data_IF_104074602029
#
_entry.id   IF_104074602029
#
_cell.length_a   1.000
_cell.length_b   1.000
_cell.length_c   1.000
_cell.angle_alpha   90.00
_cell.angle_beta   90.00
_cell.angle_gamma   90.00
#
_symmetry.space_group_name_H-M   'P 1'
#
loop_
_entity.id
_entity.type
_entity.pdbx_description
1 polymer ?
#
# COMPACT_ATOMS: atom_id res chain seq x y z
N UNK A 1 -0.09 3.65 5.94
CA UNK A 1 -0.22 4.50 6.78
C UNK A 1 -1.56 5.04 7.48
N UNK A 2 -2.01 5.39 5.98
CA UNK A 2 -4.01 6.18 5.52
C UNK A 2 -4.70 4.79 5.95
N UNK A 3 -4.74 3.48 6.51
CA UNK A 3 -5.97 2.10 6.49
C UNK A 3 -6.05 2.72 7.70
N UNK A 4 -5.93 3.16 8.69
CA UNK A 4 -6.60 3.95 9.66
C UNK A 4 -8.00 4.73 9.47
N UNK A 5 -7.83 5.58 7.96
CA UNK A 5 -9.40 6.15 7.41
C UNK A 5 -10.41 4.93 7.08
N UNK A 6 -10.40 3.99 6.92
CA UNK A 6 -11.44 3.07 6.43
C UNK A 6 -12.02 3.20 5.34
N UNK A 7 -10.84 3.94 4.47
CA UNK A 7 -11.14 4.20 3.24
C UNK A 7 -9.90 3.10 2.54
N UNK A 8 -10.46 2.49 1.23
CA UNK A 8 -9.30 1.75 0.32
C UNK A 8 -8.29 2.30 0.05
N UNK A 9 -7.35 1.79 -0.19
CA UNK A 9 -6.14 2.43 -0.90
C UNK A 9 -6.09 2.72 -2.16
N UNK A 10 -7.14 2.53 -3.15
CA UNK A 10 -7.34 2.79 -4.55
C UNK A 10 -8.26 4.30 -4.22
N UNK A 11 -9.13 4.39 -3.45
CA UNK A 11 -9.88 5.57 -3.02
C UNK A 11 -9.01 6.60 -2.52
N UNK A 12 -8.10 6.32 -1.67
CA UNK A 12 -6.83 7.62 -1.44
C UNK A 12 -6.30 8.05 -2.46
N UNK A 13 -5.80 7.05 -3.06
CA UNK A 13 -4.79 7.42 -4.29
C UNK A 13 -5.43 8.30 -5.29
N UNK A 14 -6.97 8.00 -5.57
CA UNK A 14 -7.66 8.76 -6.69
C UNK A 14 -7.80 10.37 -6.12
N UNK A 15 -8.34 10.12 -5.01
CA UNK A 15 -8.36 11.44 -3.96
C UNK A 15 -7.22 12.30 -3.90
N UNK A 16 -6.06 12.15 -3.87
CA UNK A 16 -4.90 12.31 -3.92
C UNK A 16 -4.96 13.68 -4.84
N UNK A 17 -4.56 13.71 -5.77
CA UNK A 17 -4.69 15.17 -6.60
C UNK A 17 -5.54 16.63 -5.98
N UNK A 18 -6.71 16.25 -5.76
CA UNK A 18 -8.02 16.73 -5.66
C UNK A 18 -7.33 17.04 -4.33
N UNK A 19 -7.37 16.66 -3.50
CA UNK A 19 -6.58 16.98 -1.75
C UNK A 19 -5.99 17.93 -2.12
N UNK A 20 -4.86 17.51 -2.98
CA UNK A 20 -3.66 18.42 -2.53
C UNK A 20 -3.73 19.83 -3.65
N UNK A 21 -4.53 19.81 -4.60
CA UNK A 21 -5.49 20.86 -5.70
C UNK A 21 -6.04 21.78 -4.17
N UNK A 22 -6.95 21.19 -3.40
CA UNK A 22 -7.42 22.13 -2.44
C UNK A 22 -6.53 22.44 -1.28
N UNK A 23 -5.89 21.48 -1.01
CA UNK A 23 -4.96 22.04 -0.05
C UNK A 23 -3.98 23.80 -0.35
N UNK A 24 -3.67 23.35 -1.67
CA UNK A 24 -2.54 24.45 -2.10
C UNK A 24 -3.54 25.77 -2.16
N UNK A 25 -4.84 25.52 -2.64
CA UNK A 25 -5.80 26.79 -2.53
C UNK A 25 -6.28 27.36 -1.33
N UNK A 26 -6.63 26.36 -0.47
CA UNK A 26 -6.44 26.80 1.04
C UNK A 26 -4.93 27.84 1.54
N UNK A 27 -3.74 27.37 1.27
CA UNK A 27 -2.66 28.09 1.35
C UNK A 27 -2.47 29.16 0.56
N UNK A 28 -2.78 29.27 -0.82
CA UNK A 28 -2.92 30.57 -1.17
C UNK A 28 -3.38 31.47 -0.99
N UNK A 29 -5.18 31.04 -0.61
CA UNK A 29 -6.19 32.34 0.19
C UNK A 29 -5.35 32.59 1.28
N UNK A 30 -5.16 31.83 2.24
CA UNK A 30 -4.38 32.20 3.42
C UNK A 30 -3.33 33.20 3.28
N UNK A 31 -2.56 33.46 2.16
CA UNK A 31 -1.36 33.83 1.90
C UNK A 31 -1.93 34.88 1.31
N UNK A 32 -3.02 35.54 0.94
CA UNK A 32 -3.76 36.50 0.42
C UNK A 32 -3.93 37.29 1.45
N UNK A 33 -4.40 36.84 2.76
CA UNK A 33 -5.03 37.86 3.97
C UNK A 33 -6.41 37.87 3.57
N UNK A 34 -7.14 36.64 2.61
CA UNK A 34 -8.69 37.21 1.80
C UNK A 34 -9.54 36.10 3.33
N UNK A 35 -8.89 35.33 3.83
CA UNK A 35 -9.61 34.27 4.73
C UNK A 35 -9.95 34.81 6.01
N UNK A 36 -9.46 35.69 6.47
CA UNK A 36 -9.63 36.04 8.09
C UNK A 36 -11.13 36.98 8.18
N UNK A 37 -11.99 37.44 7.31
CA UNK A 37 -13.26 37.59 7.70
C UNK A 37 -14.36 36.99 7.56
N UNK A 38 -14.56 36.12 6.84
CA UNK A 38 -14.68 34.76 6.61
C UNK A 38 -14.42 33.79 7.17
N UNK A 39 -13.43 33.68 8.15
CA UNK A 39 -12.82 32.34 8.82
C UNK A 39 -13.31 32.84 10.61
N UNK A 40 -13.31 33.95 10.74
CA UNK A 40 -14.67 34.89 11.96
C UNK A 40 -16.16 34.51 11.93
N UNK A 41 -16.40 34.41 10.45
CA UNK A 41 -17.62 33.96 10.58
C UNK A 41 -18.14 32.71 10.41
N UNK A 42 -16.97 31.62 10.23
CA UNK A 42 -17.30 30.41 10.32
C UNK A 42 -16.90 29.91 11.64
N UNK A 43 -17.11 30.09 12.60
CA UNK A 43 -16.79 29.67 13.93
C UNK A 43 -17.64 28.21 13.82
N UNK A 44 -18.47 27.18 13.06
CA UNK A 44 -18.42 26.14 12.50
C UNK A 44 -18.16 25.27 11.93
N UNK A 45 -17.50 24.18 12.28
CA UNK A 45 -16.71 22.89 12.13
C UNK A 45 -15.58 22.98 10.87
N UNK A 46 -14.97 22.33 10.73
CA UNK A 46 -14.05 22.07 9.60
C UNK A 46 -14.45 21.91 8.12
N UNK A 47 -14.97 22.00 7.25
CA UNK A 47 -15.91 21.47 6.58
C UNK A 47 -14.84 20.85 5.85
N UNK A 48 -14.66 19.64 6.24
CA UNK A 48 -13.88 18.13 5.87
C UNK A 48 -14.20 17.62 4.33
N UNK A 49 -15.99 18.04 3.77
CA UNK A 49 -16.69 17.71 2.96
C UNK A 49 -16.71 18.08 1.68
N UNK A 50 -15.30 18.46 1.47
CA UNK A 50 -15.05 19.26 0.26
C UNK A 50 -14.11 18.29 -1.23
N UNK A 51 -13.78 16.88 -0.46
CA UNK A 51 -13.67 15.71 -1.38
C UNK A 51 -13.92 14.90 -1.88
N UNK A 52 -15.02 14.60 -2.56
CA UNK A 52 -15.80 13.60 -2.40
C UNK A 52 -15.14 12.27 -2.84
N UNK A 53 -15.44 11.46 -1.41
CA UNK A 53 -15.00 9.81 -1.54
C UNK A 53 -15.60 8.95 -2.61
N UNK A 54 -15.05 8.37 -3.95
CA UNK A 54 -15.24 7.73 -5.27
C UNK A 54 -15.75 6.56 -4.50
N UNK A 55 -16.27 6.00 -4.81
CA UNK A 55 -16.82 4.72 -4.97
C UNK A 55 -15.80 3.35 -5.51
N UNK A 56 -15.15 3.10 -5.44
CA UNK A 56 -13.97 2.17 -6.34
C UNK A 56 -13.46 0.96 -5.86
N UNK A 57 -13.41 0.03 -6.09
CA UNK A 57 -13.22 -1.17 -5.57
C UNK A 57 -11.67 -1.05 -4.99
N UNK A 58 -11.16 -1.90 -4.38
CA UNK A 58 -9.75 -2.39 -3.96
C UNK A 58 -9.35 -2.42 -5.05
N UNK A 59 -7.61 -2.63 -4.83
CA UNK A 59 -6.50 -3.29 -6.08
C UNK A 59 -6.73 -4.51 -5.73
N UNK A 60 -6.50 -5.11 -6.38
CA UNK A 60 -5.91 -6.97 -6.27
C UNK A 60 -4.71 -6.67 -5.44
N UNK A 61 -4.93 -7.87 -4.40
CA UNK A 61 -3.80 -8.05 -3.36
C UNK A 61 -2.07 -8.41 -4.03
N UNK A 62 -2.35 -8.89 -5.40
CA UNK A 62 -0.68 -9.06 -5.66
C UNK A 62 -0.77 -7.47 -6.42
N UNK A 63 -1.09 -6.64 -6.52
CA UNK A 63 -0.92 -5.45 -6.61
C UNK A 63 -0.43 -4.25 -5.46
N UNK A 64 -1.25 -4.48 -4.13
CA UNK A 64 -1.17 -3.81 -2.86
C UNK A 64 0.22 -4.44 -2.66
N UNK A 65 0.46 -5.66 -2.57
CA UNK A 65 1.59 -6.33 -2.21
C UNK A 65 3.49 -6.13 -2.93
N UNK A 66 2.56 -5.72 -4.60
CA UNK A 66 3.68 -5.12 -5.05
C UNK A 66 4.06 -3.71 -4.89
N UNK A 67 3.22 -2.48 -4.54
CA UNK A 67 3.36 -1.07 -4.16
C UNK A 67 3.82 -1.19 -2.83
N UNK A 68 3.83 -2.06 -1.90
CA UNK A 68 4.09 -2.34 -0.29
C UNK A 68 5.83 -2.22 -0.46
N UNK A 69 5.90 -3.40 -1.25
CA UNK A 69 7.89 -3.89 -1.57
C UNK A 69 8.25 -2.73 -2.27
N UNK A 70 7.56 -2.15 -3.54
CA UNK A 70 8.11 -1.07 -4.10
C UNK A 70 8.44 0.00 -3.07
N UNK A 71 7.70 0.49 -2.62
CA UNK A 71 7.42 1.85 -1.21
C UNK A 71 8.62 1.28 -0.01
N UNK A 72 8.67 0.21 0.91
CA UNK A 72 8.83 -0.33 1.63
C UNK A 72 9.87 -1.04 1.67
N UNK A 73 10.03 -1.96 0.53
CA UNK A 73 11.49 -2.49 0.87
C UNK A 73 10.86 -3.75 1.16
N UNK A 74 9.94 -3.85 1.85
CA UNK A 74 9.18 -5.48 2.06
C UNK A 74 7.75 -5.37 2.47
N UNK A 75 6.83 -6.87 2.68
CA UNK A 75 5.76 -6.97 2.92
C UNK A 75 5.40 -6.61 4.20
N UNK A 76 3.80 -6.22 4.23
CA UNK A 76 3.59 -5.93 5.73
C UNK A 76 2.21 -6.46 5.95
N UNK A 77 1.33 -6.09 4.72
CA UNK A 77 0.15 -7.10 4.76
C UNK A 77 -0.47 -8.32 3.97
N UNK A 78 0.80 -9.06 3.77
CA UNK A 78 0.83 -10.43 2.80
C UNK A 78 1.76 -10.73 2.84
N UNK A 79 2.34 -11.95 1.94
CA UNK A 79 3.55 -12.09 0.91
C UNK A 79 2.82 -12.73 0.24
N UNK A 80 3.58 -12.63 -1.29
CA UNK A 80 3.22 -13.43 -2.29
C UNK A 80 2.69 -14.71 -2.78
N UNK A 81 3.87 -15.54 -1.59
CA UNK A 81 3.27 -16.70 -1.63
C UNK A 81 2.16 -16.99 -0.45
N UNK A 82 0.96 -16.12 -0.23
CA UNK A 82 0.10 -16.63 0.65
C UNK A 82 -0.94 -17.51 -0.09
N UNK A 83 -1.18 -16.67 -1.21
CA UNK A 83 -2.38 -17.29 -2.21
C UNK A 83 -2.04 -19.09 -2.54
N UNK A 84 -0.31 -19.41 -2.60
CA UNK A 84 -0.09 -20.58 -2.71
C UNK A 84 -0.10 -21.75 -1.78
N UNK A 85 -0.09 -21.48 0.15
CA UNK A 85 0.06 -21.80 1.06
C UNK A 85 0.08 -23.23 0.91
N UNK A 86 -1.69 -24.01 0.48
CA UNK A 86 -1.66 -25.30 0.13
C UNK A 86 -0.97 -25.72 -1.00
N UNK A 87 -0.86 -25.08 -1.96
CA UNK A 87 0.52 -25.90 -2.75
C UNK A 87 1.91 -26.02 -2.37
N UNK A 88 2.32 -24.91 -1.69
CA UNK A 88 3.49 -25.23 -0.79
C UNK A 88 3.68 -26.41 -0.07
N UNK A 89 2.27 -26.60 0.79
CA UNK A 89 2.21 -27.16 2.05
C UNK A 89 2.06 -28.81 1.15
N UNK A 90 1.44 -29.29 0.29
CA UNK A 90 0.99 -30.33 -0.38
C UNK A 90 1.80 -30.96 -1.29
N UNK A 91 2.99 -29.73 -1.73
CA UNK A 91 4.32 -30.63 -2.58
C UNK A 91 5.47 -30.17 -1.82
N UNK A 92 5.13 -30.24 -0.24
CA UNK A 92 6.16 -30.50 0.59
C UNK A 92 7.11 -29.77 0.46
N UNK A 93 7.80 -28.67 0.59
CA UNK A 93 8.91 -27.54 0.35
C UNK A 93 9.29 -27.66 1.58
N UNK A 94 10.67 -27.53 1.38
CA UNK A 94 10.72 -27.13 3.15
C UNK A 94 11.10 -25.62 3.39
N UNK A 95 10.66 -25.06 4.84
CA UNK A 95 10.72 -24.14 5.05
C UNK A 95 12.48 -23.60 4.86
N UNK A 96 12.80 -21.86 4.82
CA UNK A 96 13.91 -21.87 5.05
C UNK A 96 14.68 -21.81 6.33
N UNK A 97 13.84 -21.76 7.34
CA UNK A 97 14.50 -22.17 8.85
C UNK A 97 14.98 -23.73 8.95
N UNK A 98 14.43 -24.39 8.11
CA UNK A 98 14.87 -25.69 8.10
C UNK A 98 16.22 -26.29 7.18
N UNK A 99 16.37 -25.57 6.44
CA UNK A 99 17.19 -25.81 5.49
C UNK A 99 19.07 -25.62 6.22
N UNK A 100 19.21 -25.06 7.02
CA UNK A 100 20.30 -25.42 8.09
C UNK A 100 20.69 -26.61 8.81
N UNK A 101 19.42 -27.20 9.14
CA UNK A 101 19.26 -28.64 9.92
C UNK A 101 19.23 -29.56 8.73
N UNK A 102 19.83 -29.55 7.17
CA UNK A 102 19.76 -30.70 6.65
C UNK A 102 21.10 -30.90 6.67
N UNK A 103 21.70 -32.07 6.22
CA UNK A 103 22.66 -33.10 6.20
C UNK A 103 23.30 -32.82 4.56
N UNK A 104 24.48 -32.11 4.85
CA UNK A 104 25.36 -31.98 2.87
C UNK A 104 24.95 -33.01 2.11
N UNK A 105 24.44 -32.65 0.94
CA UNK A 105 24.06 -33.56 -0.18
C UNK A 105 23.09 -33.84 0.50
N UNK A 106 21.70 -33.43 0.95
CA UNK A 106 20.33 -33.77 1.20
C UNK A 106 19.79 -33.70 -0.14
N UNK A 107 18.67 -34.40 -0.52
CA UNK A 107 17.79 -33.74 -1.55
C UNK A 107 16.99 -32.62 -0.82
N UNK A 108 16.81 -31.20 -1.26
CA UNK A 108 15.56 -30.80 -0.78
C UNK A 108 14.87 -29.77 -1.88
N UNK A 109 12.95 -29.52 -1.56
CA UNK A 109 12.51 -29.06 -2.08
C UNK A 109 12.32 -27.77 -2.12
N UNK A 110 12.68 -26.40 -2.65
CA UNK A 110 12.54 -25.22 -1.92
C UNK A 110 11.72 -24.43 -3.25
N UNK A 111 10.44 -23.40 -2.21
CA UNK A 111 9.71 -22.87 -3.06
C UNK A 111 9.82 -21.31 -3.10
N UNK A 112 9.90 -20.21 -4.14
CA UNK A 112 10.13 -19.05 -3.93
C UNK A 112 9.47 -17.82 -4.38
N UNK A 113 9.24 -16.47 -4.61
CA UNK A 113 8.62 -15.81 -5.65
C UNK A 113 10.18 -15.75 -6.81
N UNK A 114 9.59 -15.78 -7.96
CA UNK A 114 11.44 -14.66 -8.42
C UNK A 114 11.26 -13.25 -8.21
N UNK A 115 12.25 -12.47 -7.63
CA UNK A 115 12.38 -11.23 -7.85
C UNK A 115 13.16 -10.86 -8.98
N UNK A 116 14.26 -10.83 -9.47
CA UNK A 116 14.44 -10.31 -10.85
C UNK A 116 15.17 -12.22 -11.11
N UNK A 117 15.25 -11.72 -12.61
CA UNK A 117 16.14 -12.33 -13.19
C UNK A 117 17.32 -11.91 -14.44
N UNK A 118 18.56 -11.86 -14.01
CA UNK A 118 19.51 -11.88 -15.12
C UNK A 118 20.26 -12.65 -15.80
N UNK A 119 19.55 -12.05 -17.11
CA UNK A 119 20.44 -13.26 -18.34
C UNK A 119 21.99 -12.75 -18.37
N UNK A 120 22.71 -13.83 -18.46
CA UNK A 120 24.34 -13.22 -18.85
C UNK A 120 24.32 -13.57 -20.17
N UNK A 121 24.69 -12.44 -21.36
CA UNK A 121 24.80 -13.26 -22.49
C UNK A 121 26.59 -13.92 -23.06
#
# INVERSE_FOLDING_TARGET
AFDSFGLRRSQIFEMLDEAMAHAQQTVADRAVGQGSLFDMLRESEPDITLVSVPDLPEWPQNQLLADEKALLGFYVTGHPLGEYADTVERFGFEKPEELPQLDDGAGTRVGGVIASVDMKT
#
